data_IF_825846183899
#
_entry.id   IF_825846183899
#
_cell.length_a   1.000
_cell.length_b   1.000
_cell.length_c   1.000
_cell.angle_alpha   90.00
_cell.angle_beta   90.00
_cell.angle_gamma   90.00
#
_symmetry.space_group_name_H-M   'P 1'
#
loop_
_entity.id
_entity.type
_entity.pdbx_description
1 polymer ?
#
# COMPACT_ATOMS: atom_id res chain seq x y z
N UNK A 1 15.48 3.04 -0.20
CA UNK A 1 15.13 2.51 1.14
C UNK A 1 16.47 1.98 1.84
N UNK A 2 16.64 2.35 2.98
CA UNK A 2 17.81 2.38 4.16
C UNK A 2 18.14 0.98 3.72
N UNK A 3 19.91 0.90 4.12
CA UNK A 3 20.81 -0.01 3.83
C UNK A 3 20.48 -1.70 3.99
N UNK A 4 20.10 -1.49 5.52
CA UNK A 4 19.40 -2.62 6.37
C UNK A 4 18.16 -3.41 5.76
N UNK A 5 17.32 -2.49 5.32
CA UNK A 5 15.93 -3.07 4.45
C UNK A 5 16.36 -3.63 3.35
N UNK A 6 16.85 -3.00 2.53
CA UNK A 6 17.17 -3.45 1.72
C UNK A 6 17.79 -4.56 1.12
N UNK A 7 19.05 -5.21 1.97
CA UNK A 7 19.85 -6.54 2.10
C UNK A 7 18.75 -7.55 2.48
N UNK A 8 17.83 -6.78 3.74
CA UNK A 8 16.73 -7.86 4.09
C UNK A 8 15.88 -8.24 2.95
N UNK A 9 15.18 -7.50 2.31
CA UNK A 9 14.42 -7.74 0.96
C UNK A 9 15.06 -8.47 0.17
N UNK A 10 16.50 -8.07 -0.59
CA UNK A 10 17.03 -9.01 -1.53
C UNK A 10 17.30 -10.29 -0.85
N UNK A 11 17.54 -10.64 0.25
CA UNK A 11 17.55 -11.83 1.20
C UNK A 11 16.37 -12.86 1.23
N UNK A 12 15.12 -11.82 0.65
CA UNK A 12 13.63 -12.31 0.74
C UNK A 12 13.19 -12.37 2.26
N UNK A 13 13.68 -12.18 2.84
CA UNK A 13 13.11 -10.94 3.78
C UNK A 13 11.66 -10.12 3.48
N UNK A 14 10.79 -10.04 3.71
CA UNK A 14 9.32 -9.17 3.58
C UNK A 14 9.24 -8.74 5.17
N UNK A 15 9.46 -7.75 5.41
CA UNK A 15 8.90 -6.72 6.46
C UNK A 15 7.50 -6.11 6.16
N UNK A 16 6.88 -6.71 6.90
CA UNK A 16 5.50 -6.33 6.88
C UNK A 16 4.80 -5.10 8.62
N UNK A 17 4.84 -4.10 7.66
CA UNK A 17 4.52 -2.72 9.19
C UNK A 17 2.52 -3.02 9.54
N UNK A 18 2.72 -2.84 11.05
CA UNK A 18 1.40 -2.60 11.14
C UNK A 18 1.21 -1.69 10.58
N UNK A 19 -0.61 -1.13 10.27
CA UNK A 19 -0.88 -0.83 9.71
C UNK A 19 -1.11 0.90 10.31
N UNK A 20 -1.36 0.78 11.66
CA UNK A 20 -1.33 2.12 12.52
C UNK A 20 -0.51 2.99 12.42
N UNK A 21 1.08 2.11 12.76
CA UNK A 21 2.01 2.61 12.17
C UNK A 21 2.00 4.12 11.28
N UNK A 22 1.32 3.95 10.14
CA UNK A 22 0.96 4.88 8.93
C UNK A 22 0.18 5.59 9.46
N UNK A 23 -0.81 5.62 10.24
CA UNK A 23 -1.58 7.10 10.98
C UNK A 23 -1.25 7.30 11.65
N UNK A 24 0.21 6.91 12.24
CA UNK A 24 1.34 7.57 13.52
C UNK A 24 2.06 8.47 12.78
N UNK A 25 2.50 8.48 11.85
CA UNK A 25 3.48 8.85 10.79
C UNK A 25 3.37 10.04 10.76
N UNK A 26 3.88 11.16 10.92
CA UNK A 26 3.63 12.57 10.63
C UNK A 26 4.43 13.37 9.34
N UNK A 27 5.12 12.18 8.96
CA UNK A 27 5.43 11.91 7.57
C UNK A 27 4.52 12.51 6.43
N UNK A 28 4.79 13.86 5.50
CA UNK A 28 3.74 13.97 4.71
C UNK A 28 3.31 12.93 3.20
N UNK A 29 4.94 12.07 3.29
CA UNK A 29 4.96 11.00 1.83
C UNK A 29 5.19 9.68 2.37
N UNK A 30 4.55 9.74 3.92
CA UNK A 30 4.52 7.87 4.24
C UNK A 30 3.41 8.07 5.15
N UNK A 31 2.77 8.59 5.67
CA UNK A 31 2.08 8.61 7.24
C UNK A 31 0.42 9.65 6.47
N UNK A 32 -0.55 8.49 6.75
CA UNK A 32 -1.99 8.77 6.51
C UNK A 32 -2.35 8.46 7.06
N UNK A 33 -2.97 9.77 8.46
CA UNK A 33 -3.64 9.46 9.35
C UNK A 33 -5.08 9.37 9.28
N UNK A 34 -6.02 9.09 7.93
CA UNK A 34 -6.77 8.43 7.61
C UNK A 34 -6.75 6.81 6.93
N UNK A 35 -5.68 6.41 7.27
CA UNK A 35 -5.23 5.02 6.87
C UNK A 35 -6.57 3.84 7.22
N UNK A 36 -7.30 3.18 6.89
CA UNK A 36 -7.88 1.95 7.10
C UNK A 36 -8.70 2.95 7.72
N UNK A 37 -9.59 4.54 7.93
CA UNK A 37 -10.64 4.70 8.10
C UNK A 37 -11.60 6.01 6.86
N UNK A 38 -12.65 6.22 7.57
CA UNK A 38 -13.77 6.84 6.38
C UNK A 38 -14.29 7.95 7.22
N UNK A 39 -14.78 8.87 6.37
CA UNK A 39 -15.99 9.95 6.92
C UNK A 39 -16.88 9.41 6.95
N UNK A 40 -17.85 9.72 8.05
CA UNK A 40 -19.47 10.03 8.30
C UNK A 40 -20.03 11.04 7.55
N UNK A 41 -20.89 10.20 6.43
CA UNK A 41 -21.64 11.18 5.85
C UNK A 41 -22.63 11.77 7.10
N UNK A 42 -22.54 12.97 7.50
CA UNK A 42 -23.51 13.73 8.30
C UNK A 42 -24.46 14.42 7.74
N UNK A 43 -24.75 14.22 6.28
CA UNK A 43 -25.89 14.69 5.39
C UNK A 43 -26.95 14.03 6.14
N UNK A 44 -27.08 12.60 7.16
CA UNK A 44 -28.18 12.80 7.42
C UNK A 44 -27.82 12.53 9.09
N UNK A 45 -29.84 12.76 10.12
CA UNK A 45 -29.13 12.70 11.39
C UNK A 45 -28.12 11.59 12.09
N UNK A 46 -26.96 12.18 12.49
CA UNK A 46 -26.33 11.64 13.28
C UNK A 46 -26.97 11.01 14.72
N UNK A 47 -27.50 10.09 15.26
CA UNK A 47 -28.67 9.63 16.56
C UNK A 47 -27.74 8.93 17.50
N UNK A 48 -27.65 9.48 18.70
CA UNK A 48 -26.94 8.46 19.55
C UNK A 48 -28.09 8.42 20.79
N UNK A 49 -28.40 6.94 21.03
CA UNK A 49 -29.22 6.88 22.21
C UNK A 49 -30.60 7.51 21.94
N UNK A 50 -31.50 7.93 20.50
CA UNK A 50 -32.47 8.61 20.26
C UNK A 50 -32.03 10.37 20.09
N UNK A 51 -31.20 10.79 20.60
CA UNK A 51 -30.63 11.88 20.26
C UNK A 51 -30.21 12.13 19.22
N UNK A 52 -30.82 13.68 18.33
CA UNK A 52 -29.43 13.96 17.13
C UNK A 52 -28.93 14.97 17.33
N UNK A 53 -27.03 14.34 17.55
CA UNK A 53 -26.09 15.15 17.40
C UNK A 53 -25.63 15.88 16.39
N UNK A 54 -25.81 15.60 15.54
CA UNK A 54 -25.95 16.26 14.19
C UNK A 54 -25.23 17.89 14.57
N UNK A 55 -25.59 18.65 14.92
CA UNK A 55 -25.44 19.90 15.04
C UNK A 55 -24.15 20.09 15.86
N UNK A 56 -23.51 19.21 16.59
CA UNK A 56 -22.58 19.39 17.63
C UNK A 56 -21.36 18.82 16.85
N UNK A 57 -21.53 18.04 15.65
CA UNK A 57 -20.31 17.35 15.24
C UNK A 57 -20.21 17.73 13.91
N UNK A 58 -18.67 18.53 13.47
CA UNK A 58 -18.40 19.01 12.45
C UNK A 58 -18.07 17.96 11.99
N UNK A 59 -17.52 17.13 12.36
CA UNK A 59 -16.39 15.78 11.81
C UNK A 59 -16.79 14.32 12.40
N UNK A 60 -17.02 13.46 11.82
CA UNK A 60 -17.23 11.85 12.28
C UNK A 60 -16.14 11.39 11.54
N UNK A 61 -15.84 10.68 12.10
CA UNK A 61 -14.93 9.10 11.33
C UNK A 61 -15.25 8.19 11.65
N UNK A 62 -14.76 6.83 11.29
CA UNK A 62 -14.80 5.28 11.55
C UNK A 62 -13.80 4.71 11.06
N UNK A 63 -12.91 3.87 12.33
CA UNK A 63 -11.94 3.14 11.88
C UNK A 63 -12.85 1.58 11.73
N UNK A 64 -12.76 1.21 10.19
CA UNK A 64 -13.01 -0.11 10.28
C UNK A 64 -11.49 -1.44 9.92
N UNK A 65 -10.24 -0.72 10.42
CA UNK A 65 -9.74 -1.58 10.86
C UNK A 65 -10.08 -3.16 11.93
N UNK A 66 -9.92 -4.46 11.61
CA UNK A 66 -10.28 -5.19 12.04
C UNK A 66 -9.97 -5.82 12.89
N UNK A 67 -10.40 -6.09 14.30
CA UNK A 67 -9.34 -6.62 15.83
C UNK A 67 -8.60 -7.76 15.71
N UNK A 68 -8.08 -7.55 14.70
CA UNK A 68 -6.79 -8.41 14.57
C UNK A 68 -5.66 -7.65 14.10
N UNK A 69 -4.63 -7.73 14.43
CA UNK A 69 -3.17 -7.22 13.99
C UNK A 69 -3.48 -7.00 12.24
N UNK A 70 -3.18 -6.16 11.51
CA UNK A 70 -3.40 -6.30 9.94
C UNK A 70 -1.83 -5.58 10.16
N UNK A 71 -1.30 -6.43 8.93
CA UNK A 71 0.18 -5.86 8.18
C UNK A 71 0.42 -5.70 7.48
N UNK A 72 1.08 -4.69 6.65
CA UNK A 72 1.33 -4.19 5.54
C UNK A 72 2.46 -3.78 5.09
N UNK A 73 2.73 -4.49 3.75
CA UNK A 73 3.85 -4.09 2.83
C UNK A 73 3.20 -3.19 1.37
N UNK A 74 4.08 -2.49 1.14
CA UNK A 74 3.93 -1.74 0.08
C UNK A 74 4.56 -1.37 -1.14
N UNK A 75 4.41 -1.56 -2.09
CA UNK A 75 5.25 -0.95 -4.03
C UNK A 75 4.84 -0.22 -4.59
N UNK A 76 5.88 0.30 -5.46
CA UNK A 76 4.96 0.87 -6.47
C UNK A 76 5.29 0.18 -7.29
N UNK A 77 3.89 0.33 -8.28
CA UNK A 77 3.71 -0.78 -9.58
C UNK A 77 4.07 0.40 -10.97
N UNK A 78 5.25 -0.13 -11.51
CA UNK A 78 5.45 0.61 -12.61
C UNK A 78 4.77 0.05 -13.69
N UNK A 79 4.06 1.62 -14.13
CA UNK A 79 2.81 1.68 -15.32
C UNK A 79 3.04 3.01 -16.47
N UNK A 80 2.33 3.58 -17.30
CA UNK A 80 2.12 4.67 -17.74
C UNK A 80 1.82 5.58 -16.76
N UNK A 81 1.30 5.31 -15.34
CA UNK A 81 1.30 6.44 -14.69
C UNK A 81 2.68 7.15 -14.13
N UNK A 82 2.97 6.26 -14.38
CA UNK A 82 5.32 6.82 -13.86
C UNK A 82 5.82 6.47 -14.35
N UNK A 83 5.57 5.70 -15.74
CA UNK A 83 6.57 6.04 -16.65
C UNK A 83 6.06 6.58 -18.09
N UNK A 84 7.22 7.02 -19.40
CA UNK A 84 6.71 7.88 -20.34
C UNK A 84 7.66 6.82 -21.56
N UNK A 85 7.08 6.93 -22.53
CA UNK A 85 7.93 6.58 -23.77
C UNK A 85 8.59 7.24 -24.00
N UNK A 86 10.00 7.19 -24.64
CA UNK A 86 11.22 7.94 -25.00
C UNK A 86 11.55 7.35 -26.43
N UNK A 87 11.16 5.65 -26.86
CA UNK A 87 11.15 5.63 -28.27
C UNK A 87 10.45 4.57 -28.43
N UNK A 88 10.41 3.76 -29.60
CA UNK A 88 9.80 2.68 -29.96
C UNK A 88 9.94 1.56 -28.68
N UNK A 89 8.97 1.04 -28.02
CA UNK A 89 8.34 0.25 -27.12
C UNK A 89 9.59 0.30 -25.67
N UNK A 90 10.25 1.60 -25.70
CA UNK A 90 11.56 2.15 -24.70
C UNK A 90 11.00 2.68 -23.53
N UNK A 91 10.71 2.92 -22.31
CA UNK A 91 9.87 3.62 -21.51
C UNK A 91 11.35 4.35 -20.39
N UNK A 92 10.82 5.61 -19.79
CA UNK A 92 11.90 5.63 -18.92
C UNK A 92 10.77 6.13 -17.68
N UNK A 93 11.20 6.46 -16.44
CA UNK A 93 10.71 6.50 -15.21
C UNK A 93 10.02 8.38 -15.27
N UNK A 94 9.36 8.96 -14.80
CA UNK A 94 8.71 10.32 -15.21
C UNK A 94 9.93 10.98 -13.50
N UNK A 95 9.97 12.10 -13.71
CA UNK A 95 10.68 12.67 -13.15
C UNK A 95 10.34 13.01 -11.56
N UNK A 96 9.12 13.40 -11.91
CA UNK A 96 8.19 13.58 -10.83
C UNK A 96 7.63 12.22 -9.51
N UNK A 97 7.73 11.09 -10.38
CA UNK A 97 7.41 9.53 -9.73
C UNK A 97 9.19 9.64 -9.21
N UNK A 98 10.36 9.94 -9.70
CA UNK A 98 11.47 9.74 -9.21
C UNK A 98 12.11 10.51 -7.90
N UNK A 99 11.27 11.74 -8.31
CA UNK A 99 11.63 12.92 -6.66
C UNK A 99 10.40 12.20 -5.92
N UNK A 100 9.09 12.12 -6.08
CA UNK A 100 8.51 11.64 -5.00
C UNK A 100 9.00 10.15 -4.30
N UNK A 101 9.61 9.54 -5.08
CA UNK A 101 10.16 8.10 -4.43
C UNK A 101 11.86 8.34 -3.69
N UNK A 102 12.14 9.16 -4.19
CA UNK A 102 13.74 9.65 -3.48
C UNK A 102 13.35 9.88 -2.31
N UNK A 103 11.92 10.39 -1.58
CA UNK A 103 12.05 10.69 -0.25
C UNK A 103 11.81 9.58 0.82
N UNK A 104 11.80 8.43 0.11
CA UNK A 104 11.57 6.72 0.60
C UNK A 104 13.09 6.75 1.27
N UNK A 105 14.18 7.19 0.47
CA UNK A 105 15.48 6.78 0.52
C UNK A 105 16.35 6.55 -0.51
N UNK A 106 17.21 6.71 -1.20
CA UNK A 106 18.20 6.48 -1.92
C UNK A 106 18.49 5.61 -3.03
N UNK A 107 18.17 4.33 -2.64
CA UNK A 107 18.22 3.21 -3.12
C UNK A 107 16.20 2.69 -3.46
N UNK A 108 16.34 2.18 -4.74
CA UNK A 108 15.60 1.03 -5.22
C UNK A 108 15.76 -0.14 -5.68
N UNK A 109 14.64 -1.02 -5.66
CA UNK A 109 14.95 -2.66 -5.57
C UNK A 109 13.80 -2.75 -6.62
N UNK A 110 14.26 -3.26 -8.17
CA UNK A 110 13.10 -4.26 -8.72
C UNK A 110 12.80 -5.49 -8.61
N UNK A 111 11.51 -5.71 -8.95
CA UNK A 111 11.40 -7.00 -9.35
C UNK A 111 9.89 -7.36 -9.93
N UNK A 112 9.95 -8.69 -10.42
CA UNK A 112 8.66 -8.98 -10.71
C UNK A 112 7.55 -9.53 -10.04
N UNK A 113 6.42 -8.26 -10.49
CA UNK A 113 5.32 -8.36 -9.77
C UNK A 113 4.75 -10.34 -9.45
N UNK A 114 4.59 -10.98 -10.19
CA UNK A 114 3.67 -11.76 -10.03
C UNK A 114 4.51 -13.38 -9.55
N UNK A 115 6.09 -13.25 -9.21
CA UNK A 115 7.07 -13.67 -8.79
C UNK A 115 7.22 -13.75 -7.59
N UNK A 116 6.75 -12.55 -6.88
CA UNK A 116 7.39 -11.83 -5.69
C UNK A 116 5.57 -12.50 -5.00
N UNK A 117 4.04 -12.08 -5.42
CA UNK A 117 3.22 -11.90 -5.03
C UNK A 117 3.12 -13.42 -4.84
N UNK A 118 3.52 -14.50 -5.69
CA UNK A 118 3.39 -15.83 -5.48
C UNK A 118 4.37 -16.41 -4.50
N UNK A 119 5.15 -15.87 -4.62
CA UNK A 119 6.04 -16.09 -2.91
C UNK A 119 5.41 -15.69 -1.72
N UNK A 120 5.42 -14.29 -1.51
CA UNK A 120 4.07 -14.32 -0.56
C UNK A 120 2.74 -15.11 0.26
N UNK A 121 1.93 -15.11 -0.75
CA UNK A 121 1.21 -16.05 -1.09
C UNK A 121 1.35 -17.52 -0.67
N UNK A 122 2.49 -18.27 -0.99
CA UNK A 122 3.00 -19.45 -0.89
C UNK A 122 2.73 -19.68 0.93
N UNK A 123 3.87 -18.78 1.48
CA UNK A 123 3.91 -18.59 2.72
C UNK A 123 2.49 -18.32 3.16
N UNK A 124 2.01 -17.06 3.04
CA UNK A 124 0.73 -17.46 4.06
C UNK A 124 -0.42 -18.03 4.12
N UNK A 125 -0.49 -18.86 2.61
CA UNK A 125 -1.30 -20.36 2.71
C UNK A 125 -0.63 -21.00 3.89
N UNK A 126 0.73 -21.20 3.92
CA UNK A 126 0.92 -22.41 4.77
C UNK A 126 1.12 -22.74 6.30
N UNK A 127 0.65 -20.54 6.55
CA UNK A 127 0.66 -20.52 7.89
C UNK A 127 -0.46 -19.97 8.21
N UNK A 128 -1.41 -20.42 6.95
CA UNK A 128 -2.92 -20.09 7.85
C UNK A 128 -3.77 -18.79 7.35
N UNK A 129 -2.80 -17.86 7.52
CA UNK A 129 -3.14 -16.47 7.33
C UNK A 129 -3.99 -15.60 6.32
N UNK A 130 -5.10 -15.28 6.55
CA UNK A 130 -5.80 -14.22 5.49
C UNK A 130 -5.31 -13.27 4.55
N UNK A 131 -5.37 -13.15 3.88
CA UNK A 131 -4.63 -12.33 3.11
C UNK A 131 -5.37 -11.31 1.76
N UNK A 132 -5.09 -10.19 1.65
CA UNK A 132 -5.07 -9.14 0.43
C UNK A 132 -3.91 -8.58 -0.48
N UNK A 133 -4.17 -8.54 -1.55
CA UNK A 133 -3.40 -6.98 -2.33
C UNK A 133 -4.11 -6.60 -3.49
N UNK A 134 -3.80 -5.36 -3.33
CA UNK A 134 -4.60 -4.97 -4.87
C UNK A 134 -4.00 -3.25 -5.14
N UNK A 135 -3.70 -3.31 -6.05
CA UNK A 135 -3.40 -1.08 -6.60
C UNK A 135 -4.02 -0.41 -5.07
N UNK A 136 -3.33 0.38 -4.62
CA UNK A 136 -4.24 1.38 -3.73
C UNK A 136 -5.01 2.21 -4.85
N UNK A 137 -6.65 2.57 -4.38
CA UNK A 137 -7.04 3.50 -5.17
C UNK A 137 -6.95 5.14 -4.24
N UNK A 138 -6.84 6.09 -4.67
CA UNK A 138 -6.58 7.59 -4.56
C UNK A 138 -7.86 7.56 -4.59
N UNK A 139 -8.65 8.92 -3.52
CA UNK A 139 -9.97 9.25 -3.46
C UNK A 139 -9.92 10.84 -2.42
N UNK A 140 -10.60 11.39 -3.20
CA UNK A 140 -11.38 12.27 -2.41
C UNK A 140 -11.80 11.70 -1.16
N UNK A 141 -11.36 11.67 0.28
CA UNK A 141 -12.02 10.50 1.31
C UNK A 141 -13.26 11.53 2.04
N UNK A 142 -13.24 12.78 1.73
CA UNK A 142 -14.14 14.21 2.35
C UNK A 142 -15.33 13.79 1.19
N UNK A 143 -15.89 13.33 -0.21
CA UNK A 143 -16.32 13.33 -1.09
C UNK A 143 -17.25 11.94 -0.79
N UNK A 144 -18.18 12.14 0.48
CA UNK A 144 -19.16 11.26 0.86
C UNK A 144 -19.68 10.15 -0.26
N UNK A 145 -19.74 8.93 -0.44
CA UNK A 145 -20.35 8.44 -1.33
C UNK A 145 -19.17 7.87 -2.29
N UNK A 146 -17.80 8.48 -2.47
CA UNK A 146 -16.92 7.72 -3.64
C UNK A 146 -16.56 6.08 -2.95
N UNK A 147 -16.31 6.25 -1.39
CA UNK A 147 -15.81 4.87 -1.11
C UNK A 147 -16.68 3.91 -0.87
N UNK A 148 -18.24 4.15 -1.01
CA UNK A 148 -19.20 3.24 -0.83
C UNK A 148 -19.39 3.08 -2.41
N UNK A 149 -19.30 3.60 -3.64
CA UNK A 149 -19.53 3.46 -4.80
C UNK A 149 -17.92 2.59 -5.52
N UNK A 150 -16.90 2.55 -4.53
CA UNK A 150 -15.71 2.17 -4.77
C UNK A 150 -16.04 0.03 -4.22
N UNK A 151 -16.90 0.30 -3.01
CA UNK A 151 -16.61 -1.00 -2.39
C UNK A 151 -18.46 -1.76 -3.21
N UNK A 152 -19.36 -0.88 -3.66
CA UNK A 152 -20.62 -1.31 -4.32
C UNK A 152 -19.61 -2.31 -5.92
N UNK A 153 -18.47 -1.60 -6.41
CA UNK A 153 -17.93 -2.48 -7.54
C UNK A 153 -16.84 -3.41 -7.21
N UNK A 154 -16.60 -3.61 -5.84
CA UNK A 154 -15.69 -5.27 -5.43
C UNK A 154 -16.47 -6.27 -5.19
N UNK A 155 -16.53 -7.33 -5.01
CA UNK A 155 -16.90 -8.69 -5.08
C UNK A 155 -17.17 -8.01 -2.79
N UNK A 156 -18.48 -9.36 -2.35
CA UNK A 156 -18.58 -9.27 -1.04
C UNK A 156 -17.22 -9.61 -0.26
N UNK A 157 -16.64 -10.65 -0.53
CA UNK A 157 -15.39 -11.14 0.18
C UNK A 157 -14.47 -10.12 0.11
N UNK A 158 -14.35 -9.15 -0.54
CA UNK A 158 -13.31 -8.08 -0.42
C UNK A 158 -13.37 -7.03 -0.08
N UNK A 159 -14.83 -6.78 0.24
CA UNK A 159 -15.48 -5.53 0.57
C UNK A 159 -14.94 -5.47 1.80
N UNK A 160 -14.84 -6.35 3.03
CA UNK A 160 -14.34 -6.24 4.33
C UNK A 160 -12.98 -5.39 4.27
N UNK A 161 -12.02 -5.68 3.53
CA UNK A 161 -10.75 -5.31 3.22
C UNK A 161 -10.42 -3.92 2.16
N UNK A 162 -11.76 -3.60 1.95
CA UNK A 162 -11.61 -2.58 0.54
C UNK A 162 -10.77 -1.34 1.58
N UNK A 163 -11.20 -0.88 2.48
CA UNK A 163 -10.86 0.53 3.42
C UNK A 163 -9.16 0.57 3.11
N UNK A 164 -8.12 -0.91 3.16
CA UNK A 164 -6.98 -0.83 3.77
C UNK A 164 -6.61 -0.86 2.15
N UNK A 165 -7.23 -0.56 1.48
CA UNK A 165 -6.60 -0.28 -0.48
C UNK A 165 -6.91 1.16 -0.62
N UNK A 166 -7.51 2.08 0.08
CA UNK A 166 -8.11 3.20 -0.38
C UNK A 166 -6.56 4.11 0.57
N UNK A 167 -6.46 5.58 0.17
CA UNK A 167 -5.88 6.78 0.20
C UNK A 167 -6.96 7.90 0.10
N UNK A 168 -6.67 8.93 0.66
CA UNK A 168 -6.49 10.22 0.34
C UNK A 168 -5.82 11.29 -0.97
N UNK A 169 -6.68 11.70 -1.69
CA UNK A 169 -5.88 12.73 -2.79
C UNK A 169 -5.33 13.68 -1.75
N UNK A 170 -5.31 13.88 -0.82
CA UNK A 170 -4.80 15.49 -0.43
C UNK A 170 -3.70 15.53 -0.70
N UNK A 171 -3.19 14.52 -0.79
CA UNK A 171 -1.54 14.99 -0.81
C UNK A 171 -0.79 14.25 -2.30
N UNK A 172 0.51 13.85 -2.60
CA UNK A 172 1.06 13.58 -3.41
C UNK A 172 0.78 12.18 -3.66
N UNK A 173 0.13 11.19 -2.65
CA UNK A 173 -0.05 9.91 -2.64
C UNK A 173 -0.19 9.22 -4.42
N UNK A 174 -0.87 10.13 -5.01
CA UNK A 174 -1.21 9.39 -6.46
C UNK A 174 -0.03 9.00 -7.39
N UNK A 175 0.86 9.45 -6.61
CA UNK A 175 2.56 9.97 -7.96
C UNK A 175 3.11 8.29 -7.35
N UNK A 176 2.62 8.26 -5.77
CA UNK A 176 3.21 6.61 -5.51
C UNK A 176 2.91 5.79 -6.14
N UNK A 177 1.35 5.56 -7.01
CA UNK A 177 1.26 4.44 -7.62
C UNK A 177 1.34 2.72 -6.84
N UNK A 178 1.16 3.59 -5.62
CA UNK A 178 1.15 2.27 -4.80
C UNK A 178 0.03 0.93 -4.64
N UNK A 179 0.92 0.17 -4.62
CA UNK A 179 0.45 -1.66 -4.55
C UNK A 179 0.63 -2.11 -3.27
N UNK A 180 -0.55 -2.34 -2.82
CA UNK A 180 -0.25 -2.62 -1.00
C UNK A 180 -0.65 -4.41 -1.28
N UNK A 181 0.25 -4.84 -0.11
CA UNK A 181 -0.23 -6.67 0.32
C UNK A 181 -0.37 -6.57 2.04
N UNK A 182 -1.72 -7.44 2.19
CA UNK A 182 -2.22 -7.25 3.68
C UNK A 182 -1.97 -8.44 4.03
N UNK A 183 -1.84 -8.68 5.26
CA UNK A 183 -2.29 -9.84 6.11
C UNK A 183 -2.61 -9.91 7.41
N UNK A 184 -3.66 -10.79 7.86
CA UNK A 184 -4.44 -10.97 8.78
C UNK A 184 -3.08 -11.73 9.74
N UNK A 185 -2.85 -11.34 10.75
CA UNK A 185 -1.59 -12.35 11.88
C UNK A 185 -3.05 -12.64 13.12
N UNK A 186 -4.28 -13.61 13.15
CA UNK A 186 -5.37 -13.56 13.87
C UNK A 186 -5.20 -14.81 14.86
N UNK A 187 -3.66 -15.80 14.39
CA UNK A 187 -3.25 -16.47 15.65
C UNK A 187 -1.55 -15.41 16.33
N UNK A 188 -1.33 -14.72 16.13
CA UNK A 188 -0.24 -14.43 16.78
C UNK A 188 0.94 -15.17 15.68
N UNK A 189 0.74 -15.93 14.71
CA UNK A 189 1.43 -16.55 14.33
C UNK A 189 2.69 -16.31 14.10
N UNK A 190 3.15 -15.17 13.83
CA UNK A 190 4.76 -14.63 13.43
C UNK A 190 4.70 -13.90 14.53
N UNK A 191 5.06 -14.64 15.82
CA UNK A 191 5.74 -14.09 16.80
C UNK A 191 7.57 -14.07 16.73
N UNK A 192 7.61 -12.52 15.92
CA UNK A 192 8.74 -12.57 15.63
C UNK A 192 8.54 -10.92 16.36
N UNK A 193 10.35 -11.34 17.31
CA UNK A 193 10.71 -10.29 17.90
C UNK A 193 10.12 -8.81 18.49
N UNK A 194 11.16 -8.54 19.30
CA UNK A 194 10.97 -6.88 19.60
C UNK A 194 10.93 -6.13 18.75
N UNK A 195 9.51 -5.55 18.36
CA UNK A 195 9.16 -4.57 17.08
C UNK A 195 7.31 -4.56 17.01
N UNK A 196 7.56 -3.12 16.44
CA UNK A 196 6.27 -3.16 15.54
C UNK A 196 5.72 -4.05 14.45
N UNK A 197 6.88 -4.72 14.14
CA UNK A 197 6.22 -5.10 12.54
C UNK A 197 6.82 -6.56 12.60
N UNK A 198 6.58 -6.96 11.45
CA UNK A 198 6.82 -9.10 11.28
C UNK A 198 7.57 -8.97 9.63
N UNK A 199 7.93 -9.83 10.17
CA UNK A 199 9.51 -10.37 8.92
C UNK A 199 8.81 -11.77 8.31
N UNK A 200 8.34 -11.73 7.59
CA UNK A 200 8.17 -13.04 6.40
C UNK A 200 9.60 -13.11 5.53
N UNK A 201 9.87 -14.45 5.87
CA UNK A 201 10.94 -15.29 5.18
C UNK A 201 10.41 -15.62 3.74
N UNK A 202 10.78 -15.49 2.32
CA UNK A 202 10.11 -16.05 1.44
C UNK A 202 11.55 -16.78 0.56
N UNK A 203 11.16 -17.60 0.09
CA UNK A 203 12.25 -18.31 -1.27
C UNK A 203 12.20 -17.41 -2.88
N UNK A 204 11.78 -16.42 -2.37
CA UNK A 204 11.93 -14.97 -3.36
C UNK A 204 13.24 -14.89 -3.92
N UNK A 205 13.84 -15.21 -5.45
CA UNK A 205 15.13 -15.36 -6.04
C UNK A 205 15.79 -13.76 -5.84
N UNK A 206 17.16 -13.91 -4.90
CA UNK A 206 18.02 -13.32 -4.26
C UNK A 206 18.91 -12.25 -5.71
N UNK A 207 18.38 -12.11 -6.86
CA UNK A 207 19.18 -11.55 -7.91
C UNK A 207 18.26 -10.51 -8.10
N UNK A 208 17.40 -9.83 -7.09
CA UNK A 208 16.75 -8.42 -7.57
C UNK A 208 17.96 -7.33 -7.99
N UNK A 209 17.64 -6.35 -8.83
CA UNK A 209 18.84 -5.57 -9.37
C UNK A 209 18.55 -4.30 -8.21
N UNK A 210 19.48 -3.78 -7.60
CA UNK A 210 19.36 -2.54 -7.24
C UNK A 210 19.79 -1.58 -7.63
N UNK A 211 19.30 -0.06 -7.38
CA UNK A 211 19.36 1.20 -8.26
C UNK A 211 19.59 2.29 -7.83
N UNK A 212 20.42 2.96 -7.44
CA UNK A 212 20.84 3.88 -7.13
C UNK A 212 19.08 4.93 -7.21
N UNK A 213 19.15 6.23 -7.19
CA UNK A 213 18.58 7.27 -6.99
C UNK A 213 18.81 7.87 -8.45
N UNK A 214 20.17 8.22 -8.93
CA UNK A 214 21.04 8.70 -10.09
C UNK A 214 20.48 7.21 -11.60
N UNK A 215 21.21 6.21 -10.76
CA UNK A 215 20.39 5.02 -11.70
C UNK A 215 19.18 4.85 -12.40
N UNK A 216 18.05 5.47 -11.48
CA UNK A 216 16.83 5.51 -11.72
C UNK A 216 16.30 6.24 -12.89
N UNK A 217 16.94 7.69 -13.00
CA UNK A 217 16.92 8.21 -13.93
C UNK A 217 17.58 8.15 -15.36
N UNK A 218 18.25 7.19 -15.41
CA UNK A 218 18.57 6.70 -16.36
C UNK A 218 18.17 5.11 -16.77
N UNK A 219 17.49 5.16 -15.84
CA UNK A 219 16.76 3.25 -16.40
C UNK A 219 15.82 2.85 -17.67
N UNK A 220 15.70 2.23 -18.66
CA UNK A 220 14.80 2.11 -19.35
C UNK A 220 14.66 0.83 -19.62
N UNK A 221 13.57 0.92 -20.03
CA UNK A 221 12.29 -0.71 -19.75
C UNK A 221 11.91 -0.73 -21.07
N UNK A 222 11.66 -1.97 -21.64
CA UNK A 222 11.00 -2.74 -22.68
C UNK A 222 9.40 -2.74 -22.42
N UNK A 223 8.30 -1.85 -23.07
CA UNK A 223 7.01 -2.38 -22.83
C UNK A 223 6.54 -3.47 -22.26
N UNK A 224 6.64 -4.65 -22.94
CA UNK A 224 6.62 -5.85 -21.99
C UNK A 224 7.09 -6.59 -20.66
N UNK A 225 8.51 -5.58 -20.85
CA UNK A 225 8.95 -5.88 -18.87
C UNK A 225 8.08 -4.88 -18.06
N UNK A 226 7.46 -3.71 -18.62
CA UNK A 226 6.29 -3.08 -17.55
C UNK A 226 5.11 -3.38 -17.51
N UNK A 227 4.61 -3.45 -18.67
CA UNK A 227 2.83 -3.95 -19.15
C UNK A 227 2.56 -5.38 -19.35
N UNK A 228 3.50 -6.22 -19.46
CA UNK A 228 3.37 -7.93 -19.37
C UNK A 228 2.22 -8.11 -20.52
N UNK A 229 2.63 -8.49 -21.68
CA UNK A 229 1.69 -9.76 -22.70
C UNK A 229 1.12 -10.38 -22.14
#
# INVERSE_FOLDING_TARGET
MRGAALEQLKNGIVHFSPIELFQEDVTAFRGDKMEGKEYLNLSKPFVVNGVDISAYIEEAVISSIPDCPVRSFSASLLSHKNCHMVSEDTYALNDNFIAEMSQFGDHALLFNFSDFVNALVKNLEAAGCGYGYHPIKYIDKRKHGLIREYYDKIDEDSKSMAHLFVKDTANSYPLQNEWRFVFFDYNNYFHLGEGDGKNLCTEFSTQMPVFTTDELCTLRCSGDCLFGN
#
